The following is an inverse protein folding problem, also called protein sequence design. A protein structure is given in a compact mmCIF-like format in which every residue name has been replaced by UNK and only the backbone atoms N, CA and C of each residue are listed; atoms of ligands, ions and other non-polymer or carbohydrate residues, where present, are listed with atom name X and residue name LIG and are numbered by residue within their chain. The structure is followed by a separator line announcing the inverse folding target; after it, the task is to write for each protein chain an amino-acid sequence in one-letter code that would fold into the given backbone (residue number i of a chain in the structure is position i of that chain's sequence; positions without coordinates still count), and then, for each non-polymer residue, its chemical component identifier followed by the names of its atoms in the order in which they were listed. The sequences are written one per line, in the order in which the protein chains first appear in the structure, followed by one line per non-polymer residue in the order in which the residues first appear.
data_IF_023071992126
#
_entry.id   IF_023071992126
#
_cell.length_a   1.000
_cell.length_b   1.000
_cell.length_c   1.000
_cell.angle_alpha   90.00
_cell.angle_beta   90.00
_cell.angle_gamma   90.00
#
_symmetry.space_group_name_H-M   'P 1'
#
loop_
_entity.id
_entity.type
_entity.pdbx_description
1 polymer ?
#
# COMPACT_ATOMS: atom_id res chain seq x y z
N UNK A 1 12.36 12.80 -7.24
CA UNK A 1 12.92 11.22 -7.48
C UNK A 1 11.04 10.37 -8.75
N UNK A 2 9.74 11.35 -8.76
CA UNK A 2 9.21 10.90 -9.39
C UNK A 2 9.56 10.50 -11.32
N UNK A 3 10.49 11.23 -11.85
CA UNK A 3 11.05 11.63 -12.79
C UNK A 3 11.84 10.67 -13.43
N UNK A 4 12.27 9.44 -12.50
CA UNK A 4 12.43 8.12 -12.65
C UNK A 4 11.56 7.16 -13.58
N UNK A 5 10.66 7.42 -13.09
CA UNK A 5 9.43 6.95 -13.43
C UNK A 5 8.41 7.29 -14.79
N UNK A 6 8.69 8.77 -14.68
CA UNK A 6 7.31 9.87 -15.28
C UNK A 6 8.32 10.53 -16.44
N UNK A 7 8.81 10.37 -17.82
CA UNK A 7 9.10 10.87 -18.58
C UNK A 7 8.41 12.43 -18.69
N UNK A 8 7.19 12.67 -18.50
CA UNK A 8 6.96 14.14 -18.60
C UNK A 8 6.68 14.88 -17.69
N UNK A 9 7.14 15.86 -17.31
CA UNK A 9 7.76 16.56 -16.38
C UNK A 9 6.08 17.27 -15.94
N UNK A 10 5.31 17.74 -16.73
CA UNK A 10 3.66 18.14 -16.25
C UNK A 10 2.77 16.73 -15.58
N UNK A 11 3.37 15.72 -15.89
CA UNK A 11 2.86 14.40 -14.87
C UNK A 11 3.33 14.69 -13.59
N UNK A 12 4.50 14.53 -13.38
CA UNK A 12 5.42 14.67 -11.59
C UNK A 12 4.81 16.34 -11.26
N UNK A 13 4.58 17.12 -12.17
CA UNK A 13 4.20 17.87 -11.50
C UNK A 13 2.72 18.08 -11.04
N UNK A 14 1.68 17.83 -11.80
CA UNK A 14 0.77 17.08 -11.44
C UNK A 14 0.63 16.07 -10.69
N UNK A 15 1.57 15.58 -10.09
CA UNK A 15 1.43 14.60 -9.05
C UNK A 15 1.81 15.19 -7.68
N UNK A 16 3.29 16.46 -7.58
CA UNK A 16 3.23 16.64 -6.91
C UNK A 16 1.71 18.07 -6.18
N UNK A 17 1.57 18.37 -6.96
CA UNK A 17 0.08 19.29 -6.99
C UNK A 17 -0.87 19.02 -6.26
N UNK A 18 -0.93 17.33 -6.43
CA UNK A 18 -2.18 16.80 -5.25
C UNK A 18 -1.94 16.99 -3.95
N UNK A 19 -3.06 16.63 -3.30
CA UNK A 19 -3.05 17.17 -1.71
C UNK A 19 -1.90 15.78 -1.33
N UNK A 20 -1.93 14.63 -1.44
CA UNK A 20 -1.31 13.77 -0.64
C UNK A 20 0.21 13.62 -1.95
N UNK A 21 0.67 15.01 -2.84
CA UNK A 21 2.05 14.86 -3.40
C UNK A 21 2.99 14.68 -2.41
N UNK A 22 3.70 15.60 -1.49
CA UNK A 22 5.04 15.56 -0.17
C UNK A 22 4.54 13.64 -0.12
N UNK A 23 3.68 13.30 0.02
CA UNK A 23 3.76 12.23 0.79
C UNK A 23 4.09 10.65 -0.49
N UNK A 24 3.65 10.74 -1.67
CA UNK A 24 3.78 10.36 -2.67
C UNK A 24 5.42 10.11 -3.05
N UNK A 25 5.45 11.13 -3.26
CA UNK A 25 7.05 11.23 -3.56
C UNK A 25 8.08 10.38 -2.42
N UNK A 26 8.01 10.95 -1.43
CA UNK A 26 8.43 10.22 -0.08
C UNK A 26 8.08 8.58 -0.25
N UNK A 27 7.14 8.21 -0.61
CA UNK A 27 6.88 6.81 -1.06
C UNK A 27 7.24 6.04 -1.74
N UNK A 28 7.47 6.46 -2.84
CA UNK A 28 7.70 6.10 -4.51
C UNK A 28 9.55 5.94 -4.01
N UNK A 29 9.90 6.69 -3.18
CA UNK A 29 11.45 7.02 -3.20
C UNK A 29 11.78 5.42 -2.27
N UNK A 30 10.79 5.38 -1.31
CA UNK A 30 10.64 4.38 -0.16
C UNK A 30 10.55 2.86 -1.01
N UNK A 31 9.59 2.73 -1.92
CA UNK A 31 9.48 1.78 -2.61
C UNK A 31 10.34 1.64 -3.60
N UNK A 32 11.53 2.33 -4.12
CA UNK A 32 12.70 2.20 -5.14
C UNK A 32 13.71 1.27 -4.37
N UNK A 33 14.11 2.15 -2.78
CA UNK A 33 14.85 1.96 -2.05
C UNK A 33 14.63 0.16 -1.59
N UNK A 34 13.50 -0.34 -1.30
CA UNK A 34 12.99 -1.51 -0.76
C UNK A 34 12.91 -2.62 -1.77
N UNK A 35 13.60 -2.35 -3.12
CA UNK A 35 13.70 -2.63 -4.36
C UNK A 35 12.69 -3.28 -5.24
N UNK A 36 11.35 -2.59 -5.19
CA UNK A 36 9.96 -2.99 -5.59
C UNK A 36 10.44 -2.89 -7.36
N UNK A 37 9.70 -3.82 -8.07
CA UNK A 37 9.58 -3.37 -9.71
C UNK A 37 9.08 -2.20 -9.89
N UNK A 38 9.50 -1.42 -10.72
CA UNK A 38 8.73 -0.25 -11.38
C UNK A 38 7.17 -0.47 -11.76
N UNK A 39 6.78 -1.25 -12.50
CA UNK A 39 5.33 -1.95 -12.42
C UNK A 39 4.43 -1.68 -11.04
N UNK A 40 4.66 -1.56 -9.70
CA UNK A 40 4.49 -1.00 -8.56
C UNK A 40 4.23 0.54 -8.58
N UNK A 41 4.80 1.08 -8.58
CA UNK A 41 5.10 2.41 -8.87
C UNK A 41 3.75 3.61 -9.91
N UNK A 42 4.11 2.60 -10.77
CA UNK A 42 2.78 3.08 -12.12
C UNK A 42 1.43 2.55 -11.70
N UNK A 43 1.01 1.59 -10.66
CA UNK A 43 -0.28 0.91 -10.47
C UNK A 43 -0.42 1.75 -8.73
N UNK A 44 0.63 1.99 -8.15
CA UNK A 44 -0.01 2.65 -6.86
C UNK A 44 -0.19 4.14 -6.91
N UNK A 45 1.12 5.09 -7.49
CA UNK A 45 0.84 6.21 -7.50
C UNK A 45 -0.54 6.96 -8.11
N UNK A 46 -1.32 6.36 -9.18
CA UNK A 46 -2.81 6.63 -9.11
C UNK A 46 -3.83 6.67 -8.30
N UNK A 47 -3.46 5.20 -7.74
CA UNK A 47 -4.30 4.78 -6.54
C UNK A 47 -4.09 6.15 -5.23
N UNK A 48 -2.97 6.58 -5.39
CA UNK A 48 -2.92 7.36 -4.15
C UNK A 48 -2.98 9.07 -4.43
N UNK A 49 -2.92 9.08 -5.36
CA UNK A 49 -3.17 10.54 -6.01
C UNK A 49 -5.04 10.48 -5.62
N UNK A 50 -5.89 9.57 -6.06
CA UNK A 50 -7.33 9.55 -6.04
C UNK A 50 -7.61 9.49 -4.41
N UNK A 51 -6.49 8.71 -3.93
CA UNK A 51 -6.77 9.19 -2.10
C UNK A 51 -6.66 9.88 -1.56
N UNK A 52 -6.07 11.39 -2.09
CA UNK A 52 -5.64 12.26 -1.30
C UNK A 52 -6.64 13.23 -1.85
N UNK A 53 -7.13 12.84 -3.23
CA UNK A 53 -8.66 13.82 -3.37
C UNK A 53 -9.62 13.69 -2.47
N UNK A 54 -10.02 12.28 -2.25
CA UNK A 54 -10.96 11.83 -1.90
C UNK A 54 -11.11 11.45 -0.37
N UNK A 55 -10.16 12.04 0.47
CA UNK A 55 -9.97 12.27 1.98
C UNK A 55 -9.91 13.44 2.06
N UNK A 56 -9.11 14.64 1.33
CA UNK A 56 -9.62 15.91 1.24
C UNK A 56 -10.69 16.35 1.36
N UNK A 57 -11.85 15.87 0.46
CA UNK A 57 -12.66 15.93 0.21
C UNK A 57 -14.03 15.53 1.14
N UNK A 58 -13.54 14.79 2.33
CA UNK A 58 -13.97 13.79 3.17
C UNK A 58 -13.28 15.04 4.97
N UNK A 59 -12.49 16.32 4.45
CA UNK A 59 -12.03 17.15 5.45
C UNK A 59 -10.93 16.76 6.16
N UNK A 60 -9.72 15.83 5.58
CA UNK A 60 -8.84 14.99 6.08
C UNK A 60 -7.68 16.55 5.33
N UNK A 61 -7.39 16.94 6.88
CA UNK A 61 -6.27 17.95 6.38
C UNK A 61 -4.73 17.94 6.59
N UNK A 62 -4.37 16.75 7.15
CA UNK A 62 -2.83 16.05 7.39
C UNK A 62 -3.03 14.43 7.05
N UNK A 63 -2.08 13.96 7.50
CA UNK A 63 -1.60 12.51 7.34
C UNK A 63 -2.87 11.69 8.54
N UNK A 64 -2.74 12.17 9.36
CA UNK A 64 -3.27 11.90 10.77
C UNK A 64 -5.06 11.33 10.42
N UNK A 65 -5.80 12.41 10.05
CA UNK A 65 -6.97 12.54 9.71
C UNK A 65 -7.17 11.65 8.69
N UNK A 66 -6.09 11.72 7.52
CA UNK A 66 -5.98 10.97 6.21
C UNK A 66 -6.60 9.60 6.24
N UNK A 67 -5.85 9.07 7.61
CA UNK A 67 -5.88 7.61 8.51
C UNK A 67 -7.14 7.35 8.53
N UNK A 68 -8.07 7.45 8.84
CA UNK A 68 -9.58 7.69 9.27
C UNK A 68 -10.27 7.33 7.80
N UNK A 69 -10.33 7.66 6.82
CA UNK A 69 -10.50 7.28 5.37
C UNK A 69 -9.98 6.56 4.78
N UNK A 70 -8.98 5.44 5.15
CA UNK A 70 -8.44 4.12 4.54
C UNK A 70 -9.75 3.50 4.11
N UNK A 71 -10.49 2.85 5.16
CA UNK A 71 -11.56 1.74 4.84
C UNK A 71 -12.59 2.34 3.97
N UNK A 72 -12.97 3.43 4.23
CA UNK A 72 -13.89 4.56 3.01
C UNK A 72 -13.46 4.71 1.68
N UNK A 73 -11.93 5.06 1.53
CA UNK A 73 -11.84 4.64 0.32
C UNK A 73 -11.49 3.39 -0.24
N UNK A 74 -11.05 2.43 0.34
CA UNK A 74 -11.26 1.05 -0.11
C UNK A 74 -12.47 0.67 -0.56
N UNK A 75 -13.51 0.59 0.27
CA UNK A 75 -15.11 0.66 -0.25
C UNK A 75 -15.64 1.57 -1.68
N UNK A 76 -15.15 3.14 -1.24
CA UNK A 76 -15.51 3.34 -2.79
C UNK A 76 -14.44 3.22 -3.88
N UNK A 77 -12.96 2.98 -3.69
CA UNK A 77 -12.38 1.61 -4.61
C UNK A 77 -13.26 0.72 -5.45
N UNK A 78 -13.77 -0.32 -4.68
CA UNK A 78 -14.34 -1.33 -4.55
C UNK A 78 -16.10 -0.99 -5.18
N UNK A 79 -16.53 -0.24 -5.07
CA UNK A 79 -17.65 -0.06 -5.66
C UNK A 79 -17.43 0.57 -7.47
N UNK A 80 -16.39 1.09 -7.62
CA UNK A 80 -16.03 1.83 -9.38
C UNK A 80 -14.93 0.38 -9.58
N UNK A 81 -14.02 0.14 -9.16
CA UNK A 81 -13.61 -1.13 -9.55
C UNK A 81 -13.65 -2.57 -9.78
N UNK A 82 -14.52 -3.12 -8.39
CA UNK A 82 -15.13 -4.02 -8.46
C UNK A 82 -16.09 -4.73 -9.21
N UNK A 83 -16.66 -3.89 -10.36
CA UNK A 83 -18.00 -4.07 -11.07
C UNK A 83 -18.21 -5.34 -11.48
N UNK A 84 -16.83 -5.70 -12.16
CA UNK A 84 -16.58 -7.24 -13.10
C UNK A 84 -15.91 -8.37 -12.09
N UNK A 85 -15.96 -8.21 -10.89
CA UNK A 85 -15.30 -9.59 -9.42
C UNK A 85 -16.76 -9.90 -9.09
N UNK A 86 -16.37 -11.84 -9.92
CA UNK A 86 -17.70 -12.27 -9.91
C UNK A 86 -17.39 -13.21 -8.68
N UNK A 87 -16.33 -12.78 -7.89
CA UNK A 87 -16.36 -14.06 -6.76
C UNK A 87 -15.93 -12.89 -5.20
N UNK A 88 -16.15 -13.23 -3.75
CA UNK A 88 -16.05 -12.28 -2.46
C UNK A 88 -14.24 -11.97 -2.49
N UNK A 89 -13.85 -13.49 -3.22
CA UNK A 89 -12.11 -13.52 -3.19
C UNK A 89 -11.29 -12.05 -3.93
N UNK A 90 -11.64 -12.01 -5.39
CA UNK A 90 -11.86 -11.17 -6.43
C UNK A 90 -11.99 -9.81 -5.59
N UNK A 91 -13.33 -9.61 -4.90
CA UNK A 91 -13.78 -8.07 -4.83
C UNK A 91 -12.65 -7.70 -3.35
N UNK A 92 -12.24 -9.05 -2.30
CA UNK A 92 -11.32 -8.66 -1.65
C UNK A 92 -9.80 -8.05 -1.86
N UNK A 93 -9.11 -8.75 -2.80
CA UNK A 93 -8.46 -8.25 -3.34
C UNK A 93 -8.15 -7.13 -3.87
N UNK A 94 -9.06 -6.46 -4.84
CA UNK A 94 -9.67 -4.97 -5.31
C UNK A 94 -9.54 -4.18 -4.25
N UNK A 95 -10.21 -4.81 -3.13
CA UNK A 95 -10.40 -3.21 -1.67
C UNK A 95 -9.29 -3.49 -1.08
N UNK A 96 -7.92 -5.04 -1.01
CA UNK A 96 -7.07 -4.91 -0.40
C UNK A 96 -5.44 -3.95 -1.34
N UNK A 97 -5.77 -4.05 -2.51
CA UNK A 97 -4.83 -3.48 -3.47
C UNK A 97 -4.77 -2.22 -3.78
N UNK A 98 -6.32 -1.57 -3.05
CA UNK A 98 -6.28 -0.20 -2.84
C UNK A 98 -5.51 0.36 -1.60
N UNK A 99 -6.48 -0.11 -0.46
CA UNK A 99 -6.08 -0.07 1.01
C UNK A 99 -4.73 -0.20 1.12
N UNK A 100 -3.78 -1.17 0.87
CA UNK A 100 -2.32 -1.41 1.12
C UNK A 100 -1.49 -0.53 1.05
N UNK A 101 -1.47 -0.38 -0.31
CA UNK A 101 -0.77 1.35 -0.66
C UNK A 101 -0.57 2.42 -0.08
N UNK A 102 -2.47 2.77 0.42
CA UNK A 102 -2.38 4.44 0.73
C UNK A 102 -2.11 3.94 2.49
N UNK A 103 -2.49 3.18 2.97
CA UNK A 103 -1.95 2.91 4.68
C UNK A 103 -0.25 2.97 4.87
N UNK A 104 0.39 2.19 4.06
CA UNK A 104 2.08 2.18 3.85
C UNK A 104 2.37 3.23 3.25
N UNK A 105 2.04 4.07 2.78
CA UNK A 105 2.44 5.72 2.36
C UNK A 105 2.17 6.52 3.74
N UNK A 106 1.08 6.35 4.70
CA UNK A 106 0.39 7.06 5.73
C UNK A 106 1.90 6.39 7.00
N UNK A 107 1.65 5.09 7.15
CA UNK A 107 2.35 4.76 8.35
C UNK A 107 3.67 5.31 7.84
N UNK A 108 4.25 4.90 6.78
CA UNK A 108 5.67 5.74 6.55
C UNK A 108 5.66 7.13 6.64
N UNK A 109 5.06 7.89 6.26
CA UNK A 109 4.82 9.65 6.46
C UNK A 109 4.76 9.71 8.11
N UNK A 110 4.09 9.10 8.54
CA UNK A 110 3.76 9.58 9.97
C UNK A 110 4.59 8.73 11.58
N UNK A 111 5.53 8.12 11.10
CA UNK A 111 5.83 6.86 11.58
C UNK A 111 7.62 6.34 11.12
N UNK A 112 7.86 6.99 9.76
CA UNK A 112 9.49 6.78 9.59
C UNK A 112 9.56 4.96 8.99
N UNK A 113 8.45 4.24 9.37
CA UNK A 113 8.21 3.14 8.90
C UNK A 113 7.34 2.46 8.02
N UNK A 114 7.31 1.03 7.45
CA UNK A 114 5.79 0.51 7.27
C UNK A 114 5.49 -0.44 8.27
N UNK A 115 4.75 -0.87 8.59
CA UNK A 115 4.78 -2.25 9.77
C UNK A 115 4.33 -3.60 8.66
N UNK A 116 4.67 -4.53 9.42
CA UNK A 116 4.62 -6.04 8.79
C UNK A 116 3.17 -5.97 8.13
N UNK A 117 2.85 -6.30 7.75
CA UNK A 117 1.05 -6.47 7.69
C UNK A 117 1.15 -8.04 6.70
N UNK A 118 2.16 -8.33 6.25
CA UNK A 118 1.83 -10.23 6.08
C UNK A 118 1.51 -10.62 7.41
N UNK A 119 0.15 -11.01 7.61
CA UNK A 119 -0.35 -12.09 8.67
C UNK A 119 0.67 -13.35 8.66
N UNK A 120 1.83 -13.50 9.35
CA UNK A 120 2.54 -14.80 8.89
C UNK A 120 1.66 -15.38 9.55
N UNK A 121 1.36 -16.99 8.39
CA UNK A 121 0.08 -17.80 8.74
C UNK A 121 1.30 -18.51 9.39
N UNK A 122 0.52 -19.26 10.67
CA UNK A 122 1.18 -19.98 11.80
C UNK A 122 1.56 -21.27 10.73
N UNK A 123 2.48 -21.75 11.30
CA UNK A 123 3.29 -23.10 10.84
C UNK A 123 2.19 -23.92 10.47
N UNK A 124 2.47 -24.74 8.84
CA UNK A 124 1.04 -25.22 9.41
C UNK A 124 1.12 -26.63 10.31
N UNK A 125 1.58 -27.13 11.02
CA UNK A 125 1.80 -28.07 11.77
C UNK A 125 2.27 -28.02 13.11
N UNK A 126 1.76 -26.75 13.41
CA UNK A 126 1.90 -25.79 14.54
C UNK A 126 1.71 -27.09 15.75
N UNK A 127 0.69 -27.62 15.62
CA UNK A 127 -0.33 -28.63 16.46
C UNK A 127 0.14 -30.09 16.50
N UNK A 128 1.10 -30.70 15.87
CA UNK A 128 1.33 -31.58 15.42
C UNK A 128 2.94 -31.95 15.66
N UNK A 129 3.75 -30.88 15.23
CA UNK A 129 5.16 -30.61 15.42
C UNK A 129 5.50 -29.67 16.08
N UNK A 130 4.98 -28.74 17.33
CA UNK A 130 5.42 -28.08 17.86
C UNK A 130 7.04 -27.65 18.17
N UNK A 131 7.54 -26.87 17.23
CA UNK A 131 8.94 -25.98 17.77
C UNK A 131 9.51 -26.43 16.55
N UNK A 132 8.92 -27.23 15.55
CA UNK A 132 9.98 -28.28 14.36
C UNK A 132 10.10 -26.91 13.26
N UNK A 133 9.07 -25.58 13.34
CA UNK A 133 9.88 -24.64 12.68
C UNK A 133 10.85 -23.98 12.89
N UNK A 134 11.19 -23.79 14.00
CA UNK A 134 12.75 -23.60 14.71
C UNK A 134 13.71 -24.09 14.56
N UNK A 135 13.41 -25.54 14.68
CA UNK A 135 14.38 -26.54 13.88
C UNK A 135 14.66 -26.22 12.59
N UNK A 136 13.60 -25.98 11.93
CA UNK A 136 13.77 -25.38 10.75
C UNK A 136 14.85 -24.38 10.19
N UNK A 137 14.51 -23.43 10.60
CA UNK A 137 15.08 -22.00 10.83
C UNK A 137 16.77 -22.32 11.62
N UNK A 138 16.61 -22.52 12.64
CA UNK A 138 18.04 -23.05 13.42
C UNK A 138 18.83 -23.88 12.67
N UNK A 139 18.54 -24.94 12.64
CA UNK A 139 19.45 -26.47 12.28
C UNK A 139 19.79 -26.59 10.48
N UNK A 140 18.52 -26.10 10.17
CA UNK A 140 18.16 -26.38 8.61
C UNK A 140 18.47 -25.01 7.65
N UNK A 141 18.55 -23.93 8.24
CA UNK A 141 18.29 -22.45 7.72
C UNK A 141 17.31 -21.85 6.42
N UNK A 142 16.29 -22.60 6.64
CA UNK A 142 14.76 -21.96 6.56
C UNK A 142 14.80 -20.80 7.04
N UNK A 143 15.00 -19.68 5.38
CA UNK A 143 14.67 -18.40 6.14
C UNK A 143 12.92 -17.64 5.79
#
# INVERSE_FOLDING_TARGET
MLEYYYVKPATVDRILANVAGAYIEHYVSWLRAQGYADRNVFRRVPILCQFGEFASARGATDGQTALDHIDAFAQHWLSIHGKSCNSDIARAKVAYDARNPVRQMLELALYGSVGPHRQRKPFPFESEAPGFASYLRDERGLR
#
